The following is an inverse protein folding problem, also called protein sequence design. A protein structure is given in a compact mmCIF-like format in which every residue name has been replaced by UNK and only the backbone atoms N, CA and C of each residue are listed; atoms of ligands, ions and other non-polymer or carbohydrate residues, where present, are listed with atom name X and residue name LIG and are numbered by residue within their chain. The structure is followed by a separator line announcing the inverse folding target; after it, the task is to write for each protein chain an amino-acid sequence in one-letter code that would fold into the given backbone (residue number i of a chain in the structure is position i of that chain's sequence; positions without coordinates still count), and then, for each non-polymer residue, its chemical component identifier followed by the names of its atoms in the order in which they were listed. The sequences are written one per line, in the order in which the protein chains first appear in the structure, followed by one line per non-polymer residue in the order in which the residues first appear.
data_IF_319420113947
#
_entry.id   IF_319420113947
#
_cell.length_a   1.000
_cell.length_b   1.000
_cell.length_c   1.000
_cell.angle_alpha   90.00
_cell.angle_beta   90.00
_cell.angle_gamma   90.00
#
_symmetry.space_group_name_H-M   'P 1'
#
loop_
_entity.id
_entity.type
_entity.pdbx_description
1 polymer ?
#
# COMPACT_ATOMS: atom_id res chain seq x y z
N UNK A 1 1.55 19.06 3.91
CA UNK A 1 0.18 18.83 4.37
C UNK A 1 -0.37 18.98 5.40
N UNK A 2 -1.58 19.77 5.79
CA UNK A 2 -2.24 20.07 6.95
C UNK A 2 -2.27 18.70 7.61
N UNK A 3 -2.06 18.61 8.90
CA UNK A 3 -2.00 18.20 10.22
C UNK A 3 -3.46 17.01 9.70
N UNK A 4 -3.46 15.75 9.34
CA UNK A 4 -5.29 15.17 9.71
C UNK A 4 -5.32 14.50 11.25
N UNK A 5 -6.27 15.67 11.51
CA UNK A 5 -6.99 15.18 12.76
C UNK A 5 -6.57 13.92 13.31
N UNK A 6 -6.86 13.91 14.73
CA UNK A 6 -7.11 12.46 14.83
C UNK A 6 -8.76 12.00 15.05
N UNK A 7 -9.60 12.81 15.64
CA UNK A 7 -10.77 12.06 15.23
C UNK A 7 -11.05 11.76 13.36
N UNK A 8 -10.69 12.02 12.59
CA UNK A 8 -10.42 11.09 11.68
C UNK A 8 -9.77 10.27 11.36
N UNK A 9 -8.63 10.20 11.49
CA UNK A 9 -8.02 9.22 11.70
C UNK A 9 -8.46 7.87 12.30
N UNK A 10 -9.01 8.04 13.43
CA UNK A 10 -10.24 7.02 14.19
C UNK A 10 -11.15 6.69 13.54
N UNK A 11 -12.10 7.45 12.88
CA UNK A 11 -13.28 7.42 12.10
C UNK A 11 -13.14 5.91 10.63
N UNK A 12 -11.83 6.45 10.72
CA UNK A 12 -11.23 5.19 9.29
C UNK A 12 -10.77 4.60 9.90
N UNK A 13 -10.04 4.44 10.85
CA UNK A 13 -9.57 3.28 11.35
C UNK A 13 -10.74 1.51 11.97
N UNK A 14 -11.64 2.68 12.63
CA UNK A 14 -13.12 2.27 12.67
C UNK A 14 -13.72 1.31 11.07
N UNK A 15 -14.08 2.21 10.64
CA UNK A 15 -14.69 1.61 9.37
C UNK A 15 -13.61 0.77 8.16
N UNK A 16 -12.05 0.80 8.27
CA UNK A 16 -11.14 -0.14 7.79
C UNK A 16 -11.51 -1.55 8.82
N UNK A 17 -11.09 -1.20 10.03
CA UNK A 17 -11.77 -2.65 10.81
C UNK A 17 -13.16 -3.28 10.54
N UNK A 18 -14.08 -2.57 10.70
CA UNK A 18 -15.08 -3.16 10.36
C UNK A 18 -15.03 -3.53 8.97
N UNK A 19 -14.98 -2.84 7.60
CA UNK A 19 -14.92 -4.38 6.54
C UNK A 19 -13.91 -4.98 6.39
N UNK A 20 -12.59 -4.87 7.15
CA UNK A 20 -11.73 -6.10 6.67
C UNK A 20 -12.66 -7.36 8.06
N UNK A 21 -13.45 -7.06 8.86
CA UNK A 21 -14.26 -8.57 10.01
C UNK A 21 -15.98 -8.53 8.89
N UNK A 22 -15.95 -7.41 8.24
CA UNK A 22 -17.13 -7.79 7.26
C UNK A 22 -16.75 -9.31 6.06
N UNK A 23 -15.39 -8.40 5.51
CA UNK A 23 -14.92 -8.92 4.22
C UNK A 23 -14.61 -10.85 4.77
N UNK A 24 -13.46 -10.69 5.62
CA UNK A 24 -12.72 -11.42 5.50
C UNK A 24 -13.19 -13.00 6.91
N UNK A 25 -14.44 -12.66 7.87
CA UNK A 25 -14.79 -13.61 8.73
C UNK A 25 -16.01 -13.61 7.99
N UNK A 26 -16.67 -12.28 7.65
CA UNK A 26 -17.71 -12.80 7.13
C UNK A 26 -17.81 -14.21 5.77
N UNK A 27 -16.39 -14.04 4.82
CA UNK A 27 -16.46 -14.90 3.65
C UNK A 27 -16.19 -16.11 4.47
N UNK A 28 -15.34 -16.17 5.74
CA UNK A 28 -15.58 -17.16 6.23
C UNK A 28 -17.14 -17.82 7.13
N UNK A 29 -17.90 -16.91 7.28
CA UNK A 29 -19.10 -17.44 7.72
C UNK A 29 -20.16 -18.13 6.88
N UNK A 30 -20.41 -16.84 5.68
CA UNK A 30 -20.55 -18.02 4.28
C UNK A 30 -20.21 -18.92 3.47
N UNK A 31 -19.05 -19.28 3.86
CA UNK A 31 -18.43 -20.30 3.09
C UNK A 31 -18.68 -21.48 4.27
N UNK A 32 -18.98 -21.13 5.38
CA UNK A 32 -19.56 -22.74 5.98
C UNK A 32 -21.31 -22.76 6.06
N UNK A 33 -22.05 -21.67 5.48
CA UNK A 33 -23.47 -21.77 5.60
C UNK A 33 -23.64 -22.05 4.07
N UNK A 34 -22.57 -22.19 2.95
CA UNK A 34 -23.07 -22.49 1.94
C UNK A 34 -22.42 -24.11 1.92
N UNK A 35 -21.34 -24.22 2.78
CA UNK A 35 -20.62 -25.99 3.20
C UNK A 35 -21.78 -26.74 3.98
N UNK A 36 -23.00 -26.11 4.19
CA UNK A 36 -23.58 -26.66 5.13
C UNK A 36 -25.23 -27.26 4.40
N UNK A 37 -25.10 -26.83 3.67
CA UNK A 37 -26.31 -26.45 2.41
C UNK A 37 -26.30 -26.87 1.10
N UNK A 38 -25.24 -27.11 0.65
CA UNK A 38 -24.27 -27.75 -0.29
C UNK A 38 -24.17 -29.20 -0.32
N UNK A 39 -23.44 -29.84 1.17
CA UNK A 39 -22.94 -30.88 1.42
C UNK A 39 -20.93 -30.75 1.30
N UNK A 40 -20.58 -30.01 0.12
CA UNK A 40 -18.91 -30.09 0.08
C UNK A 40 -18.47 -29.42 1.72
N UNK A 41 -17.35 -30.85 1.29
CA UNK A 41 -16.21 -30.39 2.36
C UNK A 41 -15.42 -29.10 2.09
N UNK A 42 -15.59 -28.78 3.33
CA UNK A 42 -14.14 -27.98 3.46
C UNK A 42 -12.72 -27.99 3.19
N UNK A 43 -12.20 -27.37 2.00
CA UNK A 43 -10.72 -27.75 1.61
C UNK A 43 -9.87 -26.30 1.56
N UNK A 44 -8.93 -26.56 0.71
CA UNK A 44 -8.18 -25.63 0.66
C UNK A 44 -8.58 -25.02 -0.35
N UNK A 45 -9.72 -25.16 -1.15
CA UNK A 45 -9.69 -24.21 -1.97
C UNK A 45 -10.88 -23.26 -1.61
N UNK A 46 -11.60 -23.49 -0.78
CA UNK A 46 -12.71 -22.86 0.19
C UNK A 46 -11.64 -21.63 1.46
N UNK A 47 -10.36 -22.52 1.90
CA UNK A 47 -9.79 -21.65 2.43
C UNK A 47 -9.02 -20.74 1.80
N UNK A 48 -8.64 -21.17 0.75
CA UNK A 48 -8.04 -19.62 -0.64
C UNK A 48 -9.08 -18.87 -0.78
N UNK A 49 -10.40 -19.08 -1.23
CA UNK A 49 -11.63 -17.98 -1.27
C UNK A 49 -11.57 -17.18 0.00
N UNK A 50 -11.34 -17.49 1.66
CA UNK A 50 -11.00 -16.53 2.67
C UNK A 50 -10.02 -15.98 2.64
N UNK A 51 -8.79 -16.63 2.14
CA UNK A 51 -7.79 -15.86 2.34
C UNK A 51 -7.37 -15.03 1.23
N UNK A 52 -8.08 -14.85 0.43
CA UNK A 52 -8.58 -14.12 -0.79
C UNK A 52 -9.54 -12.96 -0.82
N UNK A 53 -10.21 -13.00 0.43
CA UNK A 53 -10.87 -12.16 0.69
C UNK A 53 -10.37 -11.46 1.26
N UNK A 54 -9.39 -11.82 2.40
CA UNK A 54 -9.34 -11.05 3.60
C UNK A 54 -8.04 -10.12 2.95
N UNK A 55 -7.16 -11.02 1.52
CA UNK A 55 -6.19 -10.03 0.83
C UNK A 55 -7.25 -8.96 -0.04
N UNK A 56 -8.04 -8.98 -0.42
CA UNK A 56 -8.50 -7.94 -1.25
C UNK A 56 -9.58 -6.90 -0.63
N UNK A 57 -9.65 -7.22 0.39
CA UNK A 57 -10.35 -5.91 1.54
C UNK A 57 -9.38 -5.12 2.05
N UNK A 58 -8.36 -5.99 2.43
CA UNK A 58 -6.98 -4.94 2.93
C UNK A 58 -6.17 -3.85 1.87
N UNK A 59 -5.84 -4.81 0.63
CA UNK A 59 -5.77 -4.38 -0.84
C UNK A 59 -6.47 -2.84 -0.68
N UNK A 60 -7.58 -3.07 -0.48
CA UNK A 60 -8.34 -2.01 -0.96
C UNK A 60 -8.57 -0.58 0.06
N UNK A 61 -8.40 -1.42 1.50
CA UNK A 61 -8.46 -0.22 2.59
C UNK A 61 -7.44 0.60 3.02
N UNK A 62 -5.95 -0.36 2.59
CA UNK A 62 -4.57 0.81 2.45
C UNK A 62 -4.54 1.19 1.79
N UNK A 63 -5.25 1.25 0.49
CA UNK A 63 -4.70 2.38 -0.65
C UNK A 63 -6.14 3.51 -0.66
N UNK A 64 -7.27 3.19 0.13
CA UNK A 64 -8.63 3.71 0.52
C UNK A 64 -7.74 4.57 1.94
N UNK A 65 -7.64 3.92 2.84
CA UNK A 65 -7.22 5.00 4.09
C UNK A 65 -6.17 5.01 4.34
N UNK A 66 -5.48 4.34 3.80
CA UNK A 66 -3.84 4.45 4.77
C UNK A 66 -3.25 5.82 4.44
N UNK A 67 -3.41 7.12 4.02
CA UNK A 67 -3.00 8.26 3.48
C UNK A 67 -3.78 8.99 4.54
N UNK A 68 -4.83 8.57 5.31
CA UNK A 68 -5.33 9.34 6.57
C UNK A 68 -5.08 8.83 8.21
N UNK A 69 -4.77 7.56 8.02
CA UNK A 69 -4.61 6.78 9.35
C UNK A 69 -3.26 5.80 9.29
N UNK A 70 -2.91 5.68 7.91
CA UNK A 70 -2.07 5.17 7.89
C UNK A 70 -2.46 3.44 7.49
N UNK A 71 -3.82 3.08 8.13
CA UNK A 71 -4.36 2.11 7.91
C UNK A 71 -4.09 0.95 8.52
N UNK A 72 -3.63 0.65 9.69
CA UNK A 72 -3.16 0.39 10.99
C UNK A 72 -4.17 -1.27 10.72
N UNK A 73 -5.73 -0.96 11.13
CA UNK A 73 -6.84 -1.71 11.38
C UNK A 73 -6.60 -3.02 12.36
N UNK A 74 -5.23 -3.00 12.72
CA UNK A 74 -4.81 -4.01 13.94
C UNK A 74 -4.35 -3.70 14.82
N UNK A 75 -4.62 -4.02 16.23
CA UNK A 75 -4.26 -3.54 17.26
C UNK A 75 -2.83 -3.66 17.24
N UNK A 76 -2.34 -5.20 17.32
CA UNK A 76 -0.71 -5.42 17.13
C UNK A 76 -0.03 -4.98 16.05
N UNK A 77 -0.30 -4.15 14.89
CA UNK A 77 0.37 -3.34 14.36
C UNK A 77 0.60 -2.04 14.47
N UNK A 78 -0.52 -1.84 15.20
CA UNK A 78 -0.29 -0.28 15.60
C UNK A 78 0.21 -0.22 17.38
N UNK A 79 0.16 -0.96 18.13
CA UNK A 79 1.49 -1.19 19.08
C UNK A 79 2.76 -1.75 18.43
N UNK A 80 3.29 -2.31 17.55
CA UNK A 80 4.05 -2.08 17.13
C UNK A 80 5.06 -1.35 16.48
N UNK A 81 4.14 -0.63 15.66
CA UNK A 81 4.46 0.92 15.12
C UNK A 81 4.74 2.09 16.02
N UNK A 82 3.88 1.41 17.48
CA UNK A 82 4.44 2.80 18.55
C UNK A 82 5.48 2.27 19.32
N UNK A 83 5.78 1.13 19.20
CA UNK A 83 7.08 0.95 19.80
C UNK A 83 8.18 0.98 19.26
N UNK A 84 8.36 1.08 17.77
CA UNK A 84 9.33 1.98 16.63
C UNK A 84 9.35 3.35 16.07
N UNK A 85 8.33 3.96 17.25
CA UNK A 85 8.42 5.53 17.25
C UNK A 85 7.63 5.55 15.68
N UNK A 86 7.07 5.25 15.00
CA UNK A 86 6.17 5.35 14.01
C UNK A 86 5.02 5.74 13.98
N UNK A 87 4.38 5.52 15.45
CA UNK A 87 3.06 6.30 15.91
C UNK A 87 3.12 6.89 17.46
N UNK A 88 2.62 8.46 17.46
CA UNK A 88 2.59 8.67 18.84
C UNK A 88 2.03 7.78 20.13
N UNK A 89 2.46 7.56 20.96
CA UNK A 89 1.81 6.77 22.09
C UNK A 89 0.64 7.51 22.77
N UNK A 90 0.03 8.63 22.79
CA UNK A 90 -0.71 9.46 23.08
C UNK A 90 -2.13 8.85 22.45
N UNK A 91 -1.98 8.43 20.72
CA UNK A 91 -2.63 8.12 19.18
C UNK A 91 -3.17 6.99 20.07
N UNK A 92 -2.36 5.31 20.59
CA UNK A 92 -2.24 4.36 20.45
C UNK A 92 -3.96 3.82 21.44
N UNK A 93 -4.26 4.76 22.52
CA UNK A 93 -5.56 4.11 23.25
C UNK A 93 -6.99 4.14 22.42
N UNK A 94 -6.70 5.43 21.41
CA UNK A 94 -7.86 6.07 20.04
C UNK A 94 -7.99 4.74 18.95
N UNK A 95 -6.38 4.68 18.82
CA UNK A 95 -6.78 3.71 17.72
C UNK A 95 -7.19 2.25 18.03
N UNK A 96 -6.76 1.99 19.21
CA UNK A 96 -7.37 0.41 19.82
C UNK A 96 -8.48 0.49 19.85
N UNK A 97 -9.21 1.37 20.62
CA UNK A 97 -10.53 1.76 20.83
C UNK A 97 -11.26 1.51 19.49
N UNK A 98 -10.42 2.40 18.45
CA UNK A 98 -11.47 2.56 16.89
C UNK A 98 -11.74 1.28 16.07
N UNK A 99 -10.40 -0.18 16.47
CA UNK A 99 -10.19 -0.79 15.82
C UNK A 99 -11.21 -2.11 16.66
N UNK A 100 -11.46 -1.93 17.63
CA UNK A 100 -11.93 -2.85 18.82
C UNK A 100 -13.31 -2.64 18.39
N UNK A 101 -13.92 -1.44 18.08
CA UNK A 101 -15.65 -0.83 18.39
C UNK A 101 -15.75 -1.49 16.83
N UNK A 102 -14.50 -1.26 15.54
CA UNK A 102 -15.14 -1.41 14.26
C UNK A 102 -15.00 -3.12 13.77
N UNK A 103 -14.16 -3.83 14.85
CA UNK A 103 -14.36 -5.19 14.30
C UNK A 103 -15.88 -5.86 15.10
N UNK A 104 -16.36 -5.50 16.09
CA UNK A 104 -17.45 -5.59 16.83
C UNK A 104 -18.83 -5.17 15.47
N UNK A 105 -18.77 -4.03 15.23
CA UNK A 105 -19.69 -3.53 13.92
C UNK A 105 -19.54 -4.13 12.86
N UNK A 106 -18.06 -4.91 12.12
CA UNK A 106 -18.32 -5.63 11.15
C UNK A 106 -18.86 -6.81 11.60
N UNK A 107 -18.38 -7.68 12.60
CA UNK A 107 -19.15 -9.04 12.73
C UNK A 107 -20.66 -8.49 12.53
N UNK A 108 -21.56 -7.39 13.30
CA UNK A 108 -22.31 -7.23 13.50
C UNK A 108 -23.20 -6.96 11.91
N UNK A 109 -22.47 -6.25 11.41
CA UNK A 109 -22.65 -6.44 9.72
C UNK A 109 -22.58 -7.49 8.92
N UNK A 110 -21.89 -8.71 9.37
CA UNK A 110 -22.07 -10.03 8.88
C UNK A 110 -23.34 -10.61 9.16
N UNK A 111 -23.87 -10.23 10.55
CA UNK A 111 -24.98 -10.87 11.30
C UNK A 111 -26.03 -10.21 10.14
N UNK A 112 -26.13 -9.23 9.62
CA UNK A 112 -27.30 -8.23 8.78
C UNK A 112 -27.72 -8.36 7.80
N UNK A 113 -26.35 -9.04 7.34
CA UNK A 113 -26.45 -9.58 6.32
C UNK A 113 -26.78 -11.37 5.74
N UNK A 114 -26.41 -12.27 6.84
CA UNK A 114 -25.94 -13.29 6.45
C UNK A 114 -27.35 -14.03 7.92
N UNK A 115 -28.20 -12.90 8.36
CA UNK A 115 -29.02 -13.58 9.45
C UNK A 115 -28.57 -14.42 10.46
N UNK A 116 -29.23 -15.12 10.68
CA UNK A 116 -29.74 -16.45 11.03
C UNK A 116 -28.71 -17.73 10.96
N UNK A 117 -28.59 -17.34 9.96
CA UNK A 117 -27.46 -18.44 9.14
C UNK A 117 -26.44 -18.26 9.46
N UNK A 118 -25.84 -17.12 9.25
CA UNK A 118 -24.54 -16.44 9.80
C UNK A 118 -23.98 -16.96 11.43
N UNK A 119 -25.40 -16.88 12.01
CA UNK A 119 -24.76 -16.87 13.62
C UNK A 119 -24.76 -18.39 13.79
N UNK A 120 -25.53 -19.37 13.42
CA UNK A 120 -24.95 -20.43 13.46
C UNK A 120 -23.48 -20.91 12.59
N UNK A 121 -23.46 -20.38 11.70
CA UNK A 121 -22.02 -20.82 10.97
C UNK A 121 -21.10 -19.76 11.76
N UNK A 122 -21.20 -19.21 13.25
CA UNK A 122 -20.50 -18.79 14.02
C UNK A 122 -20.12 -17.03 13.34
N UNK A 123 -20.16 -16.71 12.68
CA UNK A 123 -19.69 -15.04 12.49
C UNK A 123 -18.22 -15.08 12.37
N UNK A 124 -17.59 -15.95 11.97
CA UNK A 124 -16.17 -16.11 11.67
C UNK A 124 -15.52 -16.40 12.82
N UNK A 125 -15.79 -16.53 14.00
CA UNK A 125 -15.71 -16.87 15.56
C UNK A 125 -14.11 -17.72 15.21
N UNK A 126 -12.85 -17.56 15.86
CA UNK A 126 -12.06 -18.44 15.82
C UNK A 126 -11.57 -19.52 16.81
N UNK A 127 -11.33 -20.65 16.97
CA UNK A 127 -10.48 -21.40 18.11
C UNK A 127 -9.46 -22.62 17.28
N UNK A 128 -8.75 -22.79 18.10
CA UNK A 128 -7.75 -23.63 17.93
C UNK A 128 -8.32 -25.46 19.10
N UNK A 129 -7.76 -26.65 18.40
CA UNK A 129 -8.48 -27.53 19.23
C UNK A 129 -7.81 -27.92 20.71
N UNK A 130 -8.51 -27.99 21.32
CA UNK A 130 -8.32 -28.04 22.68
C UNK A 130 -6.59 -28.78 23.21
N UNK A 131 -5.63 -28.60 24.18
CA UNK A 131 -4.41 -29.52 24.13
C UNK A 131 -3.63 -28.37 23.15
N UNK A 132 -4.04 -27.74 22.53
CA UNK A 132 -2.75 -27.79 21.52
C UNK A 132 -2.35 -25.94 21.41
N UNK A 133 -2.23 -25.67 22.55
CA UNK A 133 -2.45 -24.14 22.82
C UNK A 133 -1.14 -23.42 22.58
N UNK A 134 0.24 -24.32 22.84
CA UNK A 134 1.85 -24.32 22.02
C UNK A 134 1.67 -24.34 20.63
N UNK A 135 0.89 -24.53 19.78
CA UNK A 135 1.43 -24.52 18.45
C UNK A 135 -0.04 -23.22 17.94
N UNK A 136 -1.02 -23.42 18.36
CA UNK A 136 -1.71 -22.05 18.55
C UNK A 136 -0.97 -20.68 18.71
N UNK A 137 -0.42 -20.80 19.82
CA UNK A 137 0.67 -19.89 20.22
C UNK A 137 1.74 -19.37 19.10
N UNK A 138 2.14 -20.48 18.72
CA UNK A 138 3.49 -20.39 17.54
C UNK A 138 3.36 -19.86 16.09
N UNK A 139 1.60 -20.92 15.93
CA UNK A 139 1.20 -20.52 14.54
C UNK A 139 0.61 -18.39 14.51
N UNK A 140 0.14 -18.10 15.60
CA UNK A 140 -0.06 -16.93 15.76
C UNK A 140 0.94 -15.65 15.64
N UNK A 141 1.96 -16.51 16.42
CA UNK A 141 3.32 -15.49 16.69
C UNK A 141 3.92 -15.52 15.35
N UNK A 142 3.96 -16.20 14.48
CA UNK A 142 4.61 -16.56 13.40
C UNK A 142 4.12 -15.88 11.97
N UNK A 143 2.65 -16.15 12.04
CA UNK A 143 1.87 -15.30 10.67
C UNK A 143 2.14 -14.02 11.29
N UNK A 144 1.40 -13.37 12.83
CA UNK A 144 1.43 -11.86 12.81
C UNK A 144 2.96 -10.91 12.96
N UNK A 145 4.12 -12.27 12.80
CA UNK A 145 5.28 -11.92 12.75
C UNK A 145 5.82 -11.22 11.29
N UNK A 146 5.60 -12.30 10.78
CA UNK A 146 5.63 -12.39 8.67
C UNK A 146 4.72 -10.94 8.33
N UNK A 147 3.81 -10.48 8.85
CA UNK A 147 2.82 -9.49 8.58
C UNK A 147 3.47 -7.96 8.78
N UNK A 148 3.46 -8.16 10.58
CA UNK A 148 4.25 -6.95 10.67
C UNK A 148 6.08 -6.77 10.17
N UNK A 149 6.34 -7.74 10.10
CA UNK A 149 7.78 -7.27 9.36
C UNK A 149 7.70 -6.59 7.81
N UNK A 150 7.16 -7.55 6.98
CA UNK A 150 6.50 -6.87 5.96
C UNK A 150 5.75 -5.55 6.13
N UNK A 151 4.48 -4.74 6.90
CA UNK A 151 4.51 -3.54 7.22
C UNK A 151 5.46 -2.64 7.59
N UNK A 152 7.10 -3.10 8.24
CA UNK A 152 8.22 -2.32 8.31
C UNK A 152 8.89 -1.91 7.53
N UNK A 153 9.20 -3.73 6.25
CA UNK A 153 9.63 -3.66 5.45
C UNK A 153 9.23 -2.45 4.74
N UNK A 154 7.89 -1.77 3.96
CA UNK A 154 7.70 -1.81 2.97
C UNK A 154 6.51 -0.07 3.33
N UNK A 155 6.31 -0.09 4.66
CA UNK A 155 5.83 1.07 4.95
C UNK A 155 7.16 2.03 5.66
N UNK A 156 8.38 1.57 6.51
CA UNK A 156 8.76 2.61 7.50
C UNK A 156 10.64 2.48 6.70
N UNK A 157 10.69 2.07 5.35
CA UNK A 157 12.09 1.76 5.04
C UNK A 157 12.17 2.57 3.25
N UNK A 158 13.02 3.62 3.47
CA UNK A 158 13.09 3.97 2.08
C UNK A 158 13.23 3.57 1.15
N UNK A 159 13.91 2.35 1.51
CA UNK A 159 14.65 1.37 0.59
C UNK A 159 13.66 0.64 -0.26
N UNK A 160 12.36 0.47 0.12
CA UNK A 160 11.49 -0.11 -0.39
C UNK A 160 10.78 0.47 -1.60
N UNK A 161 10.22 -0.10 -2.41
CA UNK A 161 10.08 0.21 -3.83
C UNK A 161 8.59 1.38 -3.29
N UNK A 162 8.00 2.36 -3.61
CA UNK A 162 7.31 3.04 -3.07
C UNK A 162 5.73 2.68 -4.00
N UNK A 163 4.45 2.86 -2.80
CA UNK A 163 3.28 2.18 -2.97
C UNK A 163 3.32 0.79 -3.15
N UNK A 164 4.12 -0.16 -2.84
CA UNK A 164 3.82 -1.36 -2.89
C UNK A 164 3.72 -2.21 -1.64
N UNK A 165 3.51 -1.64 -1.03
CA UNK A 165 2.90 -1.65 0.55
C UNK A 165 1.10 -2.30 0.89
N UNK A 166 0.55 -1.45 -0.33
CA UNK A 166 -0.87 -1.88 -0.30
C UNK A 166 -1.31 -3.52 -0.96
N UNK A 167 -0.20 -3.98 -1.81
CA UNK A 167 -0.18 -5.27 -2.54
C UNK A 167 0.72 -6.33 -1.69
N UNK A 168 1.82 -5.54 -1.22
CA UNK A 168 2.61 -6.89 -0.34
C UNK A 168 2.30 -7.00 1.21
N UNK A 169 1.70 -6.06 1.65
CA UNK A 169 1.16 -6.51 3.33
C UNK A 169 -0.24 -7.45 3.38
N UNK A 170 -1.39 -7.58 2.44
CA UNK A 170 -1.83 -8.28 1.86
C UNK A 170 -1.81 -9.82 1.39
N UNK A 171 -0.77 -9.34 0.58
CA UNK A 171 -0.13 -10.48 0.12
C UNK A 171 0.40 -11.43 1.17
N UNK A 172 1.31 -10.82 1.92
CA UNK A 172 1.84 -11.87 3.25
C UNK A 172 0.22 -12.41 4.01
N UNK A 173 -0.73 -12.14 3.95
CA UNK A 173 -1.54 -12.33 4.96
C UNK A 173 -2.20 -13.39 4.06
N UNK A 174 -2.37 -13.34 3.22
CA UNK A 174 -3.17 -14.14 1.99
C UNK A 174 -2.09 -16.14 2.30
N UNK A 175 -0.73 -15.73 2.49
CA UNK A 175 0.18 -16.71 2.30
C UNK A 175 -0.28 -17.04 4.05
N UNK A 176 0.29 -16.54 4.45
CA UNK A 176 -0.14 -17.10 6.13
C UNK A 176 -1.28 -17.49 6.07
N UNK A 177 -2.61 -17.33 5.93
CA UNK A 177 -3.97 -17.86 5.97
C UNK A 177 -3.50 -19.15 5.61
N UNK A 178 -3.33 -19.08 4.40
CA UNK A 178 -3.18 -20.87 4.04
C UNK A 178 -2.40 -22.11 4.40
N UNK A 179 -1.24 -21.45 5.06
CA UNK A 179 -0.61 -22.41 6.36
C UNK A 179 -1.54 -22.32 7.92
N UNK A 180 -1.47 -20.92 8.42
CA UNK A 180 -1.93 -21.07 9.84
C UNK A 180 -3.74 -21.15 10.04
N UNK A 181 -4.26 -20.94 9.45
CA UNK A 181 -5.92 -20.97 9.26
C UNK A 181 -6.21 -22.61 9.46
N UNK A 182 -5.76 -23.73 9.07
CA UNK A 182 -6.02 -24.66 9.52
C UNK A 182 -6.03 -24.89 10.97
N UNK A 183 -4.63 -24.35 11.19
CA UNK A 183 -4.41 -24.61 13.00
C UNK A 183 -5.21 -23.91 13.63
N UNK A 184 -5.29 -22.46 13.61
CA UNK A 184 -6.08 -21.24 14.44
C UNK A 184 -7.12 -20.74 14.06
N UNK A 185 -7.31 -20.87 12.44
CA UNK A 185 -8.34 -19.57 11.68
C UNK A 185 -7.59 -18.36 11.60
N UNK A 186 -6.08 -18.55 11.90
CA UNK A 186 -4.88 -17.55 11.22
C UNK A 186 -5.56 -15.76 11.80
N UNK A 187 -6.18 -15.72 13.14
CA UNK A 187 -6.53 -14.33 13.35
C UNK A 187 -5.80 -13.04 13.19
N UNK A 188 -4.27 -13.19 13.60
CA UNK A 188 -3.08 -12.60 13.43
C UNK A 188 -3.20 -11.15 14.15
N UNK A 189 -4.22 -10.64 14.33
CA UNK A 189 -5.31 -9.02 14.70
C UNK A 189 -6.10 -9.64 15.81
N UNK A 190 -5.61 -8.73 16.86
CA UNK A 190 -6.48 -8.87 18.19
C UNK A 190 -7.82 -8.46 17.63
N UNK A 191 -8.66 -7.27 16.91
CA UNK A 191 -10.07 -6.82 16.98
C UNK A 191 -10.45 -7.40 15.88
N UNK A 192 -9.98 -7.76 15.15
CA UNK A 192 -10.39 -9.44 14.04
C UNK A 192 -10.78 -10.51 14.84
N UNK A 193 -10.05 -10.95 15.90
CA UNK A 193 -10.70 -12.16 16.66
C UNK A 193 -11.94 -11.43 17.64
N UNK A 194 -11.81 -10.72 18.76
CA UNK A 194 -12.50 -10.57 19.32
C UNK A 194 -13.46 -10.01 19.06
N UNK A 195 -13.58 -9.35 18.00
CA UNK A 195 -15.02 -8.59 17.32
C UNK A 195 -16.03 -9.50 17.61
N UNK A 196 -16.11 -10.60 16.45
CA UNK A 196 -16.57 -11.68 16.19
C UNK A 196 -17.44 -12.42 17.40
N UNK A 197 -16.70 -12.82 18.06
CA UNK A 197 -16.42 -13.42 19.77
C UNK A 197 -18.03 -12.49 20.77
N UNK A 198 -17.10 -10.76 20.86
CA UNK A 198 -18.25 -10.31 21.17
C UNK A 198 -19.15 -10.09 20.80
N UNK A 199 -19.81 -9.92 19.05
CA UNK A 199 -21.01 -9.44 18.24
C UNK A 199 -21.86 -11.16 18.71
N UNK A 200 -21.22 -12.07 18.93
CA UNK A 200 -22.07 -13.48 19.12
C UNK A 200 -22.86 -13.75 20.78
N UNK A 201 -21.39 -13.15 21.23
CA UNK A 201 -21.79 -13.54 22.74
C UNK A 201 -23.28 -12.08 22.96
N UNK A 202 -23.35 -11.23 22.44
CA UNK A 202 -24.26 -9.81 22.79
C UNK A 202 -25.58 -10.26 21.59
N UNK A 203 -25.53 -11.32 20.93
CA UNK A 203 -26.56 -11.75 20.13
C UNK A 203 -27.22 -13.21 20.45
N UNK A 204 -27.09 -13.49 22.07
CA UNK A 204 -27.52 -14.28 22.93
C UNK A 204 -27.17 -15.99 22.36
N UNK A 205 -26.01 -16.07 21.38
CA UNK A 205 -25.12 -17.00 20.71
C UNK A 205 -23.73 -17.38 21.66
N UNK A 206 -23.63 -16.52 23.01
CA UNK A 206 -22.34 -16.87 23.79
C UNK A 206 -22.15 -17.98 24.28
N UNK A 207 -23.36 -19.05 24.16
CA UNK A 207 -22.81 -20.70 25.04
C UNK A 207 -21.90 -21.38 24.14
N UNK A 208 -20.92 -21.52 24.60
CA UNK A 208 -20.11 -22.33 23.96
C UNK A 208 -18.66 -21.50 23.24
N UNK A 209 -18.59 -20.34 23.47
CA UNK A 209 -17.92 -19.52 23.20
C UNK A 209 -16.24 -19.79 24.13
N UNK A 210 -15.17 -19.74 23.58
CA UNK A 210 -13.62 -20.24 24.18
C UNK A 210 -13.26 -19.41 24.81
N UNK A 211 -13.57 -18.24 25.61
CA UNK A 211 -12.93 -17.20 25.98
C UNK A 211 -11.50 -17.46 26.78
N UNK A 212 -11.06 -18.84 27.50
CA UNK A 212 -10.39 -19.54 27.93
C UNK A 212 -9.31 -19.20 26.61
N UNK A 213 -9.48 -19.54 25.69
CA UNK A 213 -8.31 -19.21 24.38
C UNK A 213 -8.02 -17.72 24.43
N UNK A 214 -8.75 -16.89 24.66
CA UNK A 214 -8.37 -15.21 23.93
C UNK A 214 -6.97 -14.63 24.88
N UNK A 215 -6.53 -15.01 25.76
CA UNK A 215 -4.92 -15.27 26.03
C UNK A 215 -3.58 -15.67 25.38
N UNK A 216 -4.02 -16.87 24.61
CA UNK A 216 -3.28 -17.04 23.59
C UNK A 216 -3.23 -16.54 22.17
N UNK A 217 -4.22 -15.99 21.44
CA UNK A 217 -4.33 -14.79 20.48
C UNK A 217 -3.85 -14.05 20.55
N UNK A 218 -4.36 -12.67 21.74
CA UNK A 218 -4.00 -12.00 22.28
C UNK A 218 -2.33 -11.58 22.83
N UNK A 219 -1.58 -12.51 23.15
CA UNK A 219 -0.64 -12.73 23.62
C UNK A 219 1.11 -13.02 22.44
N UNK A 220 0.06 -14.10 21.46
CA UNK A 220 0.91 -14.02 20.52
C UNK A 220 0.73 -13.01 19.59
N UNK A 221 -0.05 -12.63 19.22
CA UNK A 221 -0.08 -11.30 18.50
C UNK A 221 0.51 -9.87 18.75
N UNK A 222 0.17 -10.11 20.10
CA UNK A 222 1.25 -8.76 20.52
C UNK A 222 2.62 -9.19 20.68
N UNK A 223 2.77 -10.06 21.22
CA UNK A 223 4.32 -10.20 21.44
C UNK A 223 4.85 -10.65 19.99
N UNK A 224 4.34 -11.22 18.83
CA UNK A 224 4.88 -11.24 17.40
C UNK A 224 5.14 -9.77 16.80
N UNK A 225 3.97 -8.91 16.87
CA UNK A 225 4.83 -6.86 16.49
C UNK A 225 5.57 -6.46 17.05
N UNK A 226 5.89 -6.85 18.57
CA UNK A 226 7.31 -6.47 18.87
C UNK A 226 8.32 -7.02 18.68
N UNK A 227 8.40 -8.13 18.42
CA UNK A 227 9.32 -8.95 17.80
C UNK A 227 9.49 -8.53 16.48
N UNK A 228 8.22 -8.26 15.77
CA UNK A 228 8.97 -7.99 14.28
C UNK A 228 9.76 -6.55 14.47
N UNK A 229 8.95 -5.56 15.19
CA UNK A 229 10.32 -4.53 15.22
C UNK A 229 10.90 -4.44 15.91
N UNK A 230 11.65 -4.98 16.79
CA UNK A 230 12.96 -5.64 17.29
C UNK A 230 13.92 -6.29 16.27
N UNK A 231 13.61 -7.20 15.45
CA UNK A 231 13.91 -7.91 14.31
C UNK A 231 14.21 -6.98 12.93
N UNK A 232 13.19 -6.45 12.75
CA UNK A 232 13.48 -5.11 11.67
C UNK A 232 14.35 -3.84 12.26
N UNK A 233 14.33 -3.51 13.59
CA UNK A 233 15.34 -2.43 13.68
C UNK A 233 17.00 -3.46 13.83
N UNK A 234 17.34 -4.42 13.62
CA UNK A 234 18.27 -5.05 13.55
C UNK A 234 18.66 -5.31 12.18
N UNK A 235 17.96 -5.99 11.49
CA UNK A 235 17.69 -6.37 10.15
C UNK A 235 17.93 -4.96 8.93
N UNK A 236 17.32 -3.90 9.43
CA UNK A 236 17.55 -2.19 9.05
C UNK A 236 18.96 -1.63 9.18
N UNK A 237 19.43 -1.86 10.85
CA UNK A 237 20.74 -1.49 10.82
C UNK A 237 22.22 -2.25 10.14
N UNK A 238 21.43 -3.00 9.34
CA UNK A 238 22.68 -3.77 8.27
C UNK A 238 22.87 -2.27 7.41
N UNK A 239 23.79 -1.57 7.31
CA UNK A 239 24.20 -0.14 6.50
C UNK A 239 24.22 -1.21 4.45
N UNK A 240 23.22 -0.36 3.79
CA UNK A 240 23.88 -0.80 2.55
C UNK A 240 24.99 -0.22 2.40
N UNK A 241 26.10 -0.98 1.70
CA UNK A 241 27.00 -0.79 1.02
C UNK A 241 27.13 0.58 0.85
N UNK A 242 27.78 1.69 1.15
CA UNK A 242 27.66 2.80 0.54
C UNK A 242 28.09 3.19 -0.63
N UNK A 243 26.97 2.99 -1.49
CA UNK A 243 27.18 2.92 -2.58
C UNK A 243 28.49 4.34 -2.70
N UNK A 244 29.46 3.90 -3.35
CA UNK A 244 30.65 4.87 -3.55
C UNK A 244 30.23 6.01 -3.47
N UNK A 245 29.91 7.01 -2.40
CA UNK A 245 29.58 8.16 -3.08
C UNK A 245 30.44 8.62 -4.11
N UNK A 246 29.61 8.88 -5.49
CA UNK A 246 30.39 9.92 -6.43
C UNK A 246 30.53 11.60 -5.27
N UNK A 247 32.08 11.01 -4.61
CA UNK A 247 32.78 11.71 -4.24
C UNK A 247 32.54 12.74 -5.70
N UNK A 248 32.15 13.86 -5.42
CA UNK A 248 32.53 14.84 -6.23
C UNK A 248 33.45 15.24 -7.10
N UNK A 249 33.91 14.42 -7.99
CA UNK A 249 34.94 14.68 -9.19
C UNK A 249 34.50 15.57 -9.61
N UNK A 250 35.08 16.91 -9.25
CA UNK A 250 34.82 18.20 -10.23
C UNK A 250 34.18 17.37 -11.29
N UNK A 251 33.86 17.99 -12.57
CA UNK A 251 33.25 17.40 -14.16
C UNK A 251 34.93 16.77 -14.35
N UNK A 252 35.26 15.59 -14.54
CA UNK A 252 36.16 15.57 -15.65
C UNK A 252 36.06 16.33 -16.71
N UNK A 253 37.13 16.54 -17.71
CA UNK A 253 36.92 17.61 -18.88
C UNK A 253 36.32 16.56 -19.92
N UNK A 254 34.66 17.07 -20.32
CA UNK A 254 34.85 16.18 -21.80
C UNK A 254 36.01 15.73 -23.00
N UNK A 255 35.99 14.67 -23.08
CA UNK A 255 36.85 14.83 -24.19
C UNK A 255 36.00 15.80 -25.69
N UNK A 256 37.40 16.61 -25.92
CA UNK A 256 36.69 17.29 -26.95
C UNK A 256 36.20 16.20 -28.17
N UNK A 257 34.91 16.20 -28.47
CA UNK A 257 34.30 14.96 -29.45
C UNK A 257 34.02 16.57 -30.43
N UNK A 258 34.93 16.12 -31.54
CA UNK A 258 35.03 16.62 -32.88
C UNK A 258 33.82 16.76 -33.40
N UNK A 259 32.77 18.22 -32.73
CA UNK A 259 31.77 18.38 -33.50
C UNK A 259 32.25 19.63 -34.82
N UNK A 260 31.72 18.54 -36.16
CA UNK A 260 31.86 19.62 -36.64
C UNK A 260 31.06 20.60 -36.74
N UNK A 261 31.36 21.96 -36.97
CA UNK A 261 30.33 22.98 -36.41
C UNK A 261 28.86 23.28 -37.31
N UNK A 262 27.60 22.85 -37.17
CA UNK A 262 26.95 22.76 -37.10
C UNK A 262 26.36 24.42 -36.82
N UNK A 263 25.53 25.12 -37.86
CA UNK A 263 25.30 26.52 -37.61
C UNK A 263 24.59 26.93 -35.80
N UNK A 264 25.96 28.01 -35.46
CA UNK A 264 25.39 28.39 -34.47
C UNK A 264 24.27 29.53 -33.80
N UNK A 265 23.16 28.51 -33.15
CA UNK A 265 22.34 29.15 -32.90
C UNK A 265 22.40 29.61 -31.75
N UNK A 266 22.72 30.76 -31.76
CA UNK A 266 23.02 31.59 -30.04
C UNK A 266 21.85 31.12 -29.29
N UNK A 267 22.50 30.80 -28.15
CA UNK A 267 21.34 30.56 -26.88
C UNK A 267 21.80 31.77 -26.06
N UNK A 268 20.73 32.24 -26.02
CA UNK A 268 20.59 33.54 -24.81
C UNK A 268 21.53 33.24 -23.76
N UNK A 269 22.93 33.94 -23.05
CA UNK A 269 23.50 34.16 -22.11
C UNK A 269 22.93 34.05 -20.77
N UNK A 270 22.79 33.57 -19.87
CA UNK A 270 22.56 33.56 -18.65
C UNK A 270 22.00 34.63 -17.84
N UNK A 271 22.39 35.97 -18.41
CA UNK A 271 22.25 36.90 -17.60
C UNK A 271 21.30 38.00 -18.19
N UNK A 272 20.43 37.66 -19.48
CA UNK A 272 19.33 37.93 -20.13
C UNK A 272 18.09 37.77 -19.87
N UNK A 273 17.46 36.75 -18.74
CA UNK A 273 16.54 36.36 -18.21
C UNK A 273 16.25 36.91 -16.90
N UNK A 274 15.27 38.18 -16.92
CA UNK A 274 15.67 39.25 -15.35
C UNK A 274 13.97 38.74 -15.10
N UNK A 275 12.94 37.72 -15.51
CA UNK A 275 11.39 37.24 -15.95
C UNK A 275 11.44 36.82 -16.31
N UNK A 276 10.37 35.08 -15.59
CA UNK A 276 10.08 34.21 -16.29
C UNK A 276 8.54 34.19 -16.46
N UNK A 277 7.74 34.67 -17.74
CA UNK A 277 6.86 34.94 -17.71
C UNK A 277 5.97 33.77 -18.29
N UNK A 278 4.86 33.71 -18.37
CA UNK A 278 4.09 32.91 -19.42
C UNK A 278 4.33 32.57 -21.02
N UNK A 279 4.72 33.70 -22.12
CA UNK A 279 5.46 33.30 -23.34
C UNK A 279 6.73 32.76 -22.96
N UNK A 280 7.46 33.27 -22.14
CA UNK A 280 9.21 32.58 -22.23
C UNK A 280 8.78 31.20 -21.82
N UNK A 281 8.20 30.32 -20.72
CA UNK A 281 7.11 28.97 -20.52
C UNK A 281 6.94 28.55 -22.01
N UNK A 282 6.25 29.02 -22.61
CA UNK A 282 5.34 28.80 -24.21
C UNK A 282 6.71 28.81 -24.69
N UNK A 283 7.59 29.46 -25.10
CA UNK A 283 8.45 29.56 -25.85
C UNK A 283 9.59 28.43 -25.76
N UNK A 284 9.37 28.11 -24.21
CA UNK A 284 10.72 27.05 -24.46
C UNK A 284 10.06 25.67 -24.37
N UNK A 285 8.58 24.98 -24.27
CA UNK A 285 8.02 24.18 -24.41
C UNK A 285 8.20 23.74 -25.70
N UNK A 286 7.76 25.13 -26.59
CA UNK A 286 7.25 24.64 -27.97
C UNK A 286 8.97 24.55 -28.58
N UNK A 287 10.24 25.26 -27.81
CA UNK A 287 11.78 24.73 -28.48
C UNK A 287 12.05 23.14 -27.99
N UNK A 288 11.45 23.07 -26.68
CA UNK A 288 11.68 21.85 -26.18
C UNK A 288 11.05 20.67 -26.99
N UNK A 289 9.93 20.34 -27.50
CA UNK A 289 9.08 20.37 -28.61
C UNK A 289 9.81 19.88 -29.89
N UNK A 290 10.41 20.90 -30.60
CA UNK A 290 11.13 20.73 -31.72
C UNK A 290 12.23 20.29 -31.73
N UNK A 291 13.21 19.77 -30.94
CA UNK A 291 14.28 19.34 -29.97
C UNK A 291 14.03 18.08 -30.29
N UNK A 292 12.57 17.82 -29.34
CA UNK A 292 12.46 16.19 -29.47
C UNK A 292 11.97 14.97 -30.88
N UNK A 293 11.33 16.16 -31.51
CA UNK A 293 10.85 16.21 -33.10
C UNK A 293 12.19 15.39 -33.85
N UNK A 294 13.14 16.68 -33.79
CA UNK A 294 14.44 16.84 -34.45
C UNK A 294 15.23 15.29 -34.03
N UNK A 295 14.99 14.74 -32.23
CA UNK A 295 16.12 13.77 -32.23
C UNK A 295 15.21 12.46 -32.31
N UNK A 296 13.73 12.24 -32.55
CA UNK A 296 13.09 11.39 -32.26
C UNK A 296 13.91 10.12 -32.89
N UNK A 297 14.24 9.84 -34.08
CA UNK A 297 14.90 8.84 -34.52
C UNK A 297 15.99 8.04 -34.08
N UNK A 298 16.86 9.34 -33.44
CA UNK A 298 18.18 8.95 -32.72
C UNK A 298 17.45 8.64 -31.48
N UNK A 299 16.86 9.20 -30.76
CA UNK A 299 16.50 8.17 -29.54
C UNK A 299 15.54 7.08 -29.23
N UNK A 300 15.18 6.60 -30.69
CA UNK A 300 14.62 5.41 -31.03
C UNK A 300 15.58 4.68 -31.19
N UNK A 301 16.91 5.20 -31.95
CA UNK A 301 17.73 4.30 -32.18
C UNK A 301 18.57 3.44 -30.91
N UNK A 302 18.91 4.58 -30.01
CA UNK A 302 19.36 4.30 -28.82
C UNK A 302 18.67 3.57 -27.75
N UNK A 303 17.41 3.80 -28.14
CA UNK A 303 16.62 3.06 -27.00
C UNK A 303 16.27 1.69 -28.07
N UNK A 304 16.38 1.20 -28.87
CA UNK A 304 16.74 -0.11 -29.45
C UNK A 304 17.39 -0.96 -29.05
N UNK A 305 18.72 -0.44 -28.23
CA UNK A 305 19.67 -1.41 -28.01
C UNK A 305 19.25 -1.95 -27.05
N UNK A 306 18.73 -1.96 -26.19
CA UNK A 306 18.52 -2.17 -24.45
C UNK A 306 17.24 -2.61 -24.12
N UNK A 307 16.03 -1.75 -25.02
CA UNK A 307 14.57 -1.76 -24.93
C UNK A 307 13.88 -1.53 -26.22
N UNK A 308 12.44 -1.56 -26.35
CA UNK A 308 11.64 -1.76 -27.39
C UNK A 308 11.80 -0.91 -28.73
N UNK A 309 12.15 -0.06 -28.73
CA UNK A 309 12.36 0.49 -29.54
C UNK A 309 11.13 1.50 -29.46
N UNK A 310 10.87 2.18 -28.88
CA UNK A 310 9.20 3.04 -28.27
C UNK A 310 9.97 4.48 -28.10
N UNK A 311 10.76 4.19 -27.14
CA UNK A 311 11.13 5.91 -26.67
C UNK A 311 11.20 7.07 -27.42
N UNK A 312 11.57 7.21 -28.56
CA UNK A 312 11.55 8.22 -29.55
C UNK A 312 10.54 8.91 -29.85
N UNK A 313 9.43 8.02 -30.28
CA UNK A 313 8.58 8.03 -30.50
C UNK A 313 7.50 8.26 -29.64
N UNK A 314 7.39 8.01 -28.12
CA UNK A 314 6.94 8.50 -26.98
C UNK A 314 6.72 9.64 -26.69
N UNK A 315 8.12 10.13 -26.71
CA UNK A 315 8.52 11.67 -26.30
C UNK A 315 8.43 12.22 -27.27
N UNK A 316 8.62 12.54 -28.90
CA UNK A 316 7.72 12.99 -29.48
C UNK A 316 6.72 13.03 -29.37
N UNK A 317 5.58 12.57 -29.61
CA UNK A 317 4.19 12.27 -29.07
C UNK A 317 3.83 13.47 -27.81
N UNK A 318 4.33 13.27 -26.84
CA UNK A 318 4.04 13.66 -25.50
C UNK A 318 4.39 15.21 -25.46
N UNK A 319 5.53 15.76 -26.20
CA UNK A 319 5.97 17.05 -26.35
C UNK A 319 5.57 17.87 -27.91
N UNK A 320 4.74 17.37 -28.90
CA UNK A 320 3.67 17.71 -29.50
C UNK A 320 2.47 18.47 -29.27
N UNK A 321 2.33 17.03 -28.51
CA UNK A 321 0.69 17.26 -27.62
C UNK A 321 0.94 18.88 -26.51
N UNK A 322 1.72 18.57 -25.80
CA UNK A 322 2.35 19.79 -24.48
C UNK A 322 2.12 21.32 -25.84
N UNK A 323 3.26 20.92 -26.75
CA UNK A 323 2.89 22.83 -27.83
C UNK A 323 1.77 22.79 -28.15
N UNK A 324 0.95 22.27 -28.50
CA UNK A 324 -0.60 22.28 -29.20
C UNK A 324 -1.52 23.21 -28.11
N UNK A 325 -1.41 22.38 -27.00
CA UNK A 325 -2.29 23.22 -25.58
C UNK A 325 -1.51 24.29 -25.13
N UNK A 326 -0.66 24.64 -25.69
CA UNK A 326 -0.01 25.51 -24.84
C UNK A 326 -0.08 27.03 -25.44
N UNK A 327 -0.20 26.85 -26.43
CA UNK A 327 -0.74 28.03 -27.42
C UNK A 327 -1.97 28.70 -27.20
N UNK A 328 -2.83 28.12 -27.00
CA UNK A 328 -4.02 28.75 -26.12
C UNK A 328 -4.12 30.10 -25.59
N UNK A 329 -4.54 31.20 -26.09
CA UNK A 329 -4.69 32.27 -25.08
C UNK A 329 -4.74 32.97 -24.19
N UNK A 330 -5.62 32.37 -23.42
CA UNK A 330 -6.12 32.84 -22.16
C UNK A 330 -5.55 32.83 -20.64
N UNK A 331 -4.44 33.93 -21.06
CA UNK A 331 -3.65 34.66 -19.78
C UNK A 331 -3.36 33.65 -18.65
N UNK A 332 -2.61 32.45 -19.22
CA UNK A 332 -2.02 31.97 -17.94
C UNK A 332 -0.90 32.09 -17.34
N UNK A 333 -0.77 31.89 -16.27
CA UNK A 333 0.84 32.29 -15.22
C UNK A 333 1.58 31.05 -15.77
N UNK A 334 3.28 31.43 -15.98
CA UNK A 334 4.30 30.27 -15.70
C UNK A 334 3.67 29.27 -15.51
N UNK A 335 2.95 29.11 -13.89
CA UNK A 335 2.79 27.86 -13.56
C UNK A 335 1.76 27.21 -14.38
N UNK A 336 0.53 27.66 -14.41
CA UNK A 336 -0.34 27.03 -15.23
C UNK A 336 0.24 26.75 -16.80
N UNK A 337 0.94 27.11 -17.47
CA UNK A 337 1.73 26.72 -18.49
C UNK A 337 1.92 25.73 -18.31
N UNK A 338 3.02 25.42 -17.31
CA UNK A 338 4.09 23.79 -17.11
C UNK A 338 2.61 22.82 -16.55
N UNK A 339 1.56 23.11 -15.85
CA UNK A 339 0.53 22.46 -15.32
C UNK A 339 -0.03 21.93 -16.44
N UNK A 340 -0.50 22.76 -17.44
CA UNK A 340 -1.53 22.33 -18.94
C UNK A 340 -0.23 21.57 -19.98
N UNK A 341 1.41 21.84 -19.98
CA UNK A 341 2.16 20.95 -20.46
C UNK A 341 2.42 19.84 -20.05
N UNK A 342 2.56 19.85 -18.44
CA UNK A 342 2.54 18.17 -17.72
C UNK A 342 1.56 17.30 -17.89
N UNK A 343 0.53 18.01 -17.81
CA UNK A 343 -0.82 16.90 -18.15
C UNK A 343 -0.79 16.43 -19.63
N UNK A 344 -0.80 17.46 -20.29
CA UNK A 344 -0.69 17.26 -22.02
C UNK A 344 0.24 15.97 -22.35
N UNK A 345 1.22 16.46 -22.03
CA UNK A 345 2.22 15.38 -21.92
C UNK A 345 2.46 14.13 -21.56
N UNK A 346 2.08 14.04 -20.33
CA UNK A 346 1.57 12.74 -19.91
C UNK A 346 0.15 12.08 -19.86
N UNK A 347 -0.47 12.72 -20.63
CA UNK A 347 -1.88 11.98 -21.11
C UNK A 347 -1.80 11.11 -22.59
N UNK A 348 -0.32 11.66 -23.03
CA UNK A 348 0.08 11.19 -24.38
C UNK A 348 1.01 10.68 -24.87
N UNK A 349 2.19 10.45 -23.95
CA UNK A 349 3.24 9.56 -23.82
C UNK A 349 2.90 8.24 -24.33
N UNK A 350 1.79 7.67 -23.88
CA UNK A 350 1.77 5.72 -24.17
C UNK A 350 2.18 5.18 -23.05
N UNK A 351 2.84 4.09 -23.97
CA UNK A 351 3.49 3.33 -22.84
C UNK A 351 4.23 3.50 -22.12
N UNK A 352 5.37 4.49 -22.74
CA UNK A 352 6.61 5.11 -21.72
C UNK A 352 5.91 6.32 -20.26
N UNK A 353 4.46 6.35 -20.69
CA UNK A 353 4.34 6.98 -19.60
C UNK A 353 3.90 5.69 -17.78
N UNK A 354 5.02 4.87 -17.96
CA UNK A 354 4.92 4.04 -17.03
C UNK A 354 6.45 4.91 -16.16
N UNK A 355 6.27 4.78 -14.65
CA UNK A 355 7.02 5.85 -13.84
C UNK A 355 8.81 6.37 -14.16
N UNK A 356 8.37 7.72 -14.75
CA UNK A 356 9.42 8.22 -14.86
C UNK A 356 10.32 9.23 -13.23
N UNK A 357 9.32 8.64 -12.40
CA UNK A 357 9.87 8.08 -11.21
C UNK A 357 9.48 6.73 -10.35
N UNK A 358 11.05 6.18 -9.94
CA UNK A 358 10.79 4.86 -9.90
C UNK A 358 9.74 4.14 -9.22
N UNK A 359 9.41 3.15 -9.86
CA UNK A 359 8.84 2.17 -9.11
C UNK A 359 9.22 1.90 -7.54
#
# INVERSE_FOLDING_TARGET
MAEVRLSRKLAVEFLGTAALVFCGPGTAAATFMVGRSTGVPFSMAQLGVIALAFMMVIVAMIYTIGHISGCHINPAVTVALAAARRTPWSEVPGYLAAQFAGGVAGAFAIWSVLEQRGLDAGLGVLSYVPGHARSAFCAELIGTFLLVLVVFGTTTDSRATPGWYGLAIPSIVFAVITVVGPVTGAALNPARYLGPMIARAVLGAGKGLLWNQVPVYVAATFAAGLLAAGAYAFLGGVSAPRSPQLQKAGPKPRPKADRKPTATREWPRRQDVTTVDAAAMQAWIGAAAQLMDDNAQYLTHLDAVIGDADHGTNMRRGFQAAAVLVDDPASITPGAVLDIAGQAFMSNLGGAAGPLYGS
#
